data_IF_008310440386
#
_entry.id   IF_008310440386
#
_cell.length_a   1.000
_cell.length_b   1.000
_cell.length_c   1.000
_cell.angle_alpha   90.00
_cell.angle_beta   90.00
_cell.angle_gamma   90.00
#
_symmetry.space_group_name_H-M   'P 1'
#
loop_
_entity.id
_entity.type
_entity.pdbx_description
1 polymer ?
#
# COMPACT_ATOMS: atom_id res chain seq x y z
N UNK A 1 -3.06 0.51 42.73
CA UNK A 1 -3.78 0.67 41.55
C UNK A 1 -3.60 1.60 40.45
N UNK A 2 -2.73 2.08 39.57
CA UNK A 2 -2.93 3.07 38.77
C UNK A 2 -3.64 2.35 37.34
N UNK A 3 -5.50 2.87 37.78
CA UNK A 3 -6.37 2.63 36.41
C UNK A 3 -5.70 3.53 35.34
N UNK A 4 -4.85 3.04 34.40
CA UNK A 4 -4.42 3.52 33.32
C UNK A 4 -5.90 3.65 32.61
N UNK A 5 -5.93 4.74 31.85
CA UNK A 5 -7.03 5.01 30.72
C UNK A 5 -6.82 4.32 29.73
N UNK A 6 -6.89 3.24 28.97
CA UNK A 6 -6.74 2.41 27.66
C UNK A 6 -7.08 3.32 26.74
N UNK A 7 -6.11 3.98 25.93
CA UNK A 7 -6.11 5.02 25.20
C UNK A 7 -7.21 4.78 24.09
N UNK A 8 -8.32 5.33 23.22
CA UNK A 8 -9.61 4.58 22.38
C UNK A 8 -8.50 4.79 21.04
N UNK A 9 -8.85 3.15 20.72
CA UNK A 9 -7.47 2.79 19.31
C UNK A 9 -7.63 3.40 18.42
N UNK A 10 -9.20 4.06 17.86
CA UNK A 10 -9.41 5.30 16.84
C UNK A 10 -8.83 6.72 17.03
N UNK A 11 -8.44 6.81 18.20
CA UNK A 11 -7.76 8.35 18.57
C UNK A 11 -6.25 8.20 18.39
N UNK A 12 -5.41 7.17 17.95
CA UNK A 12 -4.05 7.36 17.96
C UNK A 12 -3.78 6.91 16.54
N UNK A 13 -3.00 7.76 15.94
CA UNK A 13 -2.03 7.19 14.80
C UNK A 13 -1.15 6.13 14.92
N UNK A 14 -1.08 5.18 14.32
CA UNK A 14 -0.68 4.01 14.83
C UNK A 14 0.41 4.00 13.65
N UNK A 15 0.29 4.68 12.36
CA UNK A 15 1.34 4.40 11.59
C UNK A 15 2.15 5.48 11.98
N UNK A 16 1.78 6.46 12.46
CA UNK A 16 3.08 7.47 12.62
C UNK A 16 4.41 6.92 13.82
N UNK A 17 3.43 5.73 14.52
CA UNK A 17 4.70 4.81 15.42
C UNK A 17 5.29 3.97 14.86
N UNK A 18 5.27 3.58 14.08
CA UNK A 18 5.79 1.92 12.97
C UNK A 18 6.17 2.55 12.05
N UNK A 19 6.08 3.81 10.84
CA UNK A 19 6.62 4.09 9.79
C UNK A 19 8.28 4.07 10.51
N UNK A 20 8.59 3.91 9.14
CA UNK A 20 10.29 4.38 9.37
C UNK A 20 10.26 6.16 9.61
N UNK A 21 11.53 6.61 10.38
CA UNK A 21 11.80 7.87 10.35
C UNK A 21 13.04 8.62 9.17
N UNK A 22 13.76 7.68 8.65
CA UNK A 22 14.68 8.15 7.50
C UNK A 22 14.24 7.76 6.24
N UNK A 23 14.70 7.94 5.24
CA UNK A 23 14.39 7.40 3.66
C UNK A 23 15.34 6.52 3.77
N UNK A 24 15.10 4.85 3.47
CA UNK A 24 15.91 3.64 3.14
C UNK A 24 15.85 3.90 2.26
N UNK A 25 17.21 3.02 0.85
CA UNK A 25 17.03 2.32 0.30
C UNK A 25 17.46 1.15 -0.15
N UNK A 26 16.80 0.23 -1.03
CA UNK A 26 16.96 -0.91 -1.11
C UNK A 26 17.51 -1.78 -2.50
N UNK A 27 18.36 -2.07 -2.69
CA UNK A 27 19.24 -2.72 -3.90
C UNK A 27 18.92 -3.98 -4.29
N UNK A 28 18.07 -4.35 -5.01
CA UNK A 28 18.48 -6.05 -5.30
C UNK A 28 19.91 -6.62 -5.33
N UNK A 29 20.79 -6.24 -5.24
CA UNK A 29 22.30 -7.06 -4.45
C UNK A 29 22.10 -7.09 -3.62
N UNK A 30 21.49 -6.72 -2.58
CA UNK A 30 21.38 -6.56 -1.43
C UNK A 30 22.35 -5.36 -0.65
N UNK A 31 22.30 -4.21 -1.14
CA UNK A 31 22.72 -3.09 -0.95
C UNK A 31 21.50 -2.35 -0.15
N UNK A 32 21.99 -2.02 1.47
CA UNK A 32 21.04 -1.04 1.88
C UNK A 32 21.83 0.22 2.60
N UNK A 33 21.21 1.25 2.11
CA UNK A 33 21.50 2.61 2.69
C UNK A 33 20.31 3.87 3.24
N UNK A 34 20.98 4.22 4.25
CA UNK A 34 19.93 5.06 4.95
C UNK A 34 20.50 7.07 4.59
N UNK A 35 19.46 7.26 4.76
CA UNK A 35 19.51 9.12 4.73
C UNK A 35 18.41 10.04 5.54
N UNK A 36 18.85 10.62 6.40
CA UNK A 36 18.37 11.05 7.31
C UNK A 36 17.28 12.14 6.23
N UNK A 37 15.88 12.63 6.78
CA UNK A 37 15.00 13.40 6.26
C UNK A 37 15.59 14.73 6.32
N UNK A 38 15.74 15.44 4.98
CA UNK A 38 15.78 16.88 4.94
C UNK A 38 17.07 16.07 4.29
N UNK A 39 17.89 15.45 3.95
CA UNK A 39 19.26 15.54 3.29
C UNK A 39 18.85 16.13 1.56
N UNK A 40 18.88 16.98 1.44
CA UNK A 40 18.79 17.87 0.09
C UNK A 40 19.14 17.21 -1.07
N UNK A 41 20.08 16.30 -0.89
CA UNK A 41 20.95 16.05 -2.04
C UNK A 41 20.70 14.16 -2.50
N UNK A 42 19.35 14.18 -1.94
CA UNK A 42 19.14 12.36 -1.91
C UNK A 42 18.81 12.32 -3.48
N UNK A 43 20.39 12.48 -4.60
CA UNK A 43 20.04 11.71 -5.82
C UNK A 43 20.13 10.16 -6.18
N UNK A 44 19.13 9.88 -6.90
CA UNK A 44 19.12 8.71 -7.63
C UNK A 44 20.09 7.98 -8.10
N UNK A 45 21.27 9.00 -8.24
CA UNK A 45 22.09 9.06 -9.38
C UNK A 45 23.76 8.37 -8.84
N UNK A 46 23.75 7.93 -7.48
CA UNK A 46 25.16 7.24 -6.72
C UNK A 46 24.32 5.95 -6.48
N UNK A 47 23.21 5.38 -7.34
CA UNK A 47 22.89 4.20 -7.44
C UNK A 47 23.24 3.80 -8.75
N UNK A 48 25.07 3.19 -8.99
CA UNK A 48 25.27 3.03 -10.76
C UNK A 48 24.46 1.84 -11.58
N UNK A 49 22.57 2.17 -11.69
CA UNK A 49 21.78 1.42 -11.72
C UNK A 49 21.14 2.36 -12.66
N UNK A 50 21.63 2.82 -13.93
CA UNK A 50 20.62 3.34 -15.09
C UNK A 50 19.37 2.24 -15.67
N UNK A 51 19.23 1.32 -15.03
CA UNK A 51 18.87 0.00 -16.24
C UNK A 51 17.83 -0.58 -15.03
N UNK A 52 17.62 -0.50 -13.76
CA UNK A 52 17.14 -0.29 -12.22
C UNK A 52 15.53 0.19 -12.58
N UNK A 53 14.22 -0.44 -12.25
CA UNK A 53 13.38 0.81 -12.29
C UNK A 53 13.45 0.70 -10.76
N UNK A 54 12.96 1.71 -9.94
CA UNK A 54 12.88 2.74 -9.08
C UNK A 54 11.28 2.55 -8.34
N UNK A 55 11.30 1.91 -7.42
CA UNK A 55 10.01 2.60 -6.78
C UNK A 55 10.26 2.80 -5.39
N UNK A 56 9.31 3.98 -5.05
CA UNK A 56 9.20 4.95 -3.89
C UNK A 56 7.97 4.15 -2.80
N UNK A 57 8.30 3.64 -1.62
CA UNK A 57 7.49 2.43 -1.16
C UNK A 57 7.09 3.64 -0.22
N UNK A 58 5.82 4.25 0.21
CA UNK A 58 5.48 4.91 1.28
C UNK A 58 4.86 4.15 2.37
N UNK A 59 5.61 4.09 3.22
CA UNK A 59 5.72 3.32 4.77
C UNK A 59 5.14 4.01 6.05
N UNK A 60 3.54 2.62 5.39
CA UNK A 60 2.38 2.98 6.68
C UNK A 60 3.52 1.74 7.92
N UNK A 61 4.04 1.23 8.35
CA UNK A 61 4.05 0.02 8.89
C UNK A 61 4.67 -1.15 8.12
N UNK A 62 5.49 -1.12 7.06
CA UNK A 62 5.54 -2.53 5.95
C UNK A 62 6.05 -3.77 6.19
N UNK A 63 5.45 -4.58 6.06
CA UNK A 63 5.77 -5.77 6.79
C UNK A 63 7.24 -6.48 5.54
N UNK A 64 8.25 -6.31 6.07
CA UNK A 64 9.51 -6.76 5.10
C UNK A 64 9.38 -7.45 3.81
N UNK A 65 8.36 -8.81 3.70
CA UNK A 65 8.22 -9.34 2.71
C UNK A 65 7.85 -8.69 1.22
N UNK A 66 6.85 -7.20 1.80
CA UNK A 66 6.42 -6.58 0.75
C UNK A 66 8.06 -6.14 -0.05
N UNK A 67 9.09 -5.75 0.65
CA UNK A 67 10.24 -5.22 -0.11
C UNK A 67 11.06 -6.43 -0.40
N UNK A 68 10.93 -7.28 -0.25
CA UNK A 68 11.53 -8.41 -0.74
C UNK A 68 11.10 -9.15 -2.06
N UNK A 69 9.37 -8.74 -2.15
CA UNK A 69 8.73 -9.13 -3.48
C UNK A 69 9.17 -8.40 -4.50
N UNK A 70 9.68 -7.03 -4.04
CA UNK A 70 10.24 -5.83 -5.00
C UNK A 70 11.33 -6.30 -5.65
N UNK A 71 12.29 -6.36 -4.64
CA UNK A 71 13.91 -6.78 -4.70
C UNK A 71 13.95 -7.80 -5.82
N UNK A 72 13.06 -9.22 -5.21
CA UNK A 72 13.27 -10.07 -5.90
C UNK A 72 12.69 -10.39 -7.46
N UNK A 73 11.77 -9.07 -8.00
CA UNK A 73 12.03 -8.60 -9.09
C UNK A 73 12.68 -8.09 -9.84
N UNK A 74 13.66 -7.30 -9.32
CA UNK A 74 15.10 -6.81 -9.55
C UNK A 74 14.31 -5.34 -9.41
N UNK A 75 13.21 -4.94 -8.87
CA UNK A 75 13.38 -3.40 -8.67
C UNK A 75 13.93 -2.62 -7.16
N UNK A 76 14.11 -1.51 -7.80
CA UNK A 76 14.97 -0.95 -6.37
C UNK A 76 13.81 -0.20 -5.79
N UNK A 77 14.09 0.03 -4.24
CA UNK A 77 13.02 0.27 -3.17
C UNK A 77 13.78 1.38 -2.18
N UNK A 78 12.35 2.36 -2.44
CA UNK A 78 13.16 4.00 -1.54
C UNK A 78 11.99 3.82 -0.69
N UNK A 79 12.10 3.28 0.57
CA UNK A 79 11.41 3.42 1.20
C UNK A 79 10.86 4.88 2.40
N UNK A 80 9.75 5.54 2.06
CA UNK A 80 9.97 6.91 2.86
C UNK A 80 9.04 7.05 3.81
N UNK A 81 8.96 8.00 4.80
CA UNK A 81 8.11 7.74 6.00
C UNK A 81 6.40 8.01 5.58
N UNK A 82 5.88 7.78 5.69
CA UNK A 82 4.19 7.83 5.89
C UNK A 82 3.81 9.44 5.20
N UNK A 83 4.78 10.15 5.88
CA UNK A 83 3.81 11.64 5.62
C UNK A 83 4.74 12.02 5.05
N UNK A 84 5.82 11.64 4.44
CA UNK A 84 7.01 12.77 3.35
C UNK A 84 6.24 12.40 2.65
N UNK A 85 6.51 13.79 1.84
CA UNK A 85 5.91 14.61 0.49
C UNK A 85 7.58 13.65 -0.55
N UNK A 86 7.13 12.44 -1.49
CA UNK A 86 8.03 12.00 -2.38
C UNK A 86 7.80 13.20 -3.67
N UNK A 87 6.87 13.37 -3.50
CA UNK A 87 6.45 14.07 -4.85
C UNK A 87 7.31 14.56 -5.90
N UNK A 88 8.76 15.26 -4.86
CA UNK A 88 9.56 15.85 -5.47
C UNK A 88 10.94 14.59 -6.41
N UNK A 89 10.49 13.42 -5.58
CA UNK A 89 11.65 12.01 -6.37
C UNK A 89 11.41 12.13 -7.42
N UNK A 90 12.06 11.39 -8.23
CA UNK A 90 12.47 10.88 -9.57
C UNK A 90 11.98 8.99 -9.64
N UNK A 91 11.00 8.73 -9.73
CA UNK A 91 10.24 6.98 -9.79
C UNK A 91 9.99 6.90 -10.80
N UNK A 92 10.00 5.44 -10.87
CA UNK A 92 9.17 4.55 -12.30
C UNK A 92 7.86 4.52 -11.64
N UNK A 93 7.42 4.14 -10.43
CA UNK A 93 6.15 3.88 -9.53
C UNK A 93 6.19 4.23 -8.38
N UNK A 94 5.22 4.01 -7.68
CA UNK A 94 4.54 4.12 -5.83
C UNK A 94 4.20 3.19 -5.65
N UNK A 95 4.27 2.43 -4.36
CA UNK A 95 3.60 1.52 -3.87
C UNK A 95 3.55 1.97 -1.89
N UNK A 96 2.36 1.75 -1.90
CA UNK A 96 1.62 2.18 -0.57
C UNK A 96 1.32 0.55 -0.22
N UNK A 97 2.23 0.97 1.37
CA UNK A 97 2.56 -0.70 2.12
C UNK A 97 1.03 -0.69 3.23
N UNK A 98 1.55 -1.66 3.72
CA UNK A 98 -0.06 -2.45 4.56
C UNK A 98 0.32 -1.30 5.81
N UNK A 99 -0.66 -1.60 6.66
CA UNK A 99 -0.40 -0.68 7.72
C UNK A 99 -1.48 -0.78 9.38
N UNK A 100 -0.82 -0.74 9.97
CA UNK A 100 -1.87 -0.61 11.95
C UNK A 100 -2.70 0.44 11.56
N UNK A 101 -3.93 0.45 12.07
CA UNK A 101 -4.50 1.47 12.64
C UNK A 101 -5.71 2.19 11.84
N UNK A 102 -6.13 3.28 12.61
CA UNK A 102 -7.81 4.09 11.20
C UNK A 102 -7.13 4.71 10.12
N UNK A 103 -7.66 4.35 8.59
CA UNK A 103 -6.69 4.77 7.49
C UNK A 103 -7.06 6.35 8.20
N UNK A 104 -8.57 6.98 8.60
CA UNK A 104 -8.37 8.67 8.33
C UNK A 104 -7.63 9.24 9.80
N UNK A 105 -6.56 8.46 10.04
CA UNK A 105 -5.66 9.51 10.67
C UNK A 105 -4.42 9.71 9.94
N UNK A 106 -4.48 9.43 8.74
CA UNK A 106 -3.50 9.34 7.60
C UNK A 106 -3.60 10.62 6.73
N UNK A 107 -3.86 11.81 6.89
CA UNK A 107 -4.58 12.63 5.97
C UNK A 107 -3.80 13.35 5.19
N UNK A 108 -1.70 13.10 5.82
CA UNK A 108 -1.08 13.81 5.17
C UNK A 108 -0.95 12.97 4.25
N UNK A 109 -0.56 11.71 4.18
CA UNK A 109 -0.45 10.79 3.03
C UNK A 109 -1.30 10.88 2.04
N UNK A 110 -2.76 10.96 2.12
CA UNK A 110 -3.60 10.95 1.34
C UNK A 110 -3.59 11.77 0.38
N UNK A 111 -2.91 13.17 0.75
CA UNK A 111 -2.81 14.61 0.34
C UNK A 111 -1.84 14.30 -0.77
N UNK A 112 -0.52 13.78 -0.08
CA UNK A 112 0.74 13.30 -0.78
C UNK A 112 0.31 12.54 -2.26
N UNK A 113 -0.49 11.13 -1.96
CA UNK A 113 -1.23 10.13 -2.54
C UNK A 113 -1.66 10.82 -4.01
N UNK A 114 -2.84 11.71 -4.01
CA UNK A 114 -3.76 12.52 -4.47
C UNK A 114 -2.73 13.31 -5.45
N UNK A 115 -1.68 14.02 -5.18
CA UNK A 115 -0.47 14.47 -6.27
C UNK A 115 -0.19 13.61 -7.20
N UNK A 116 0.18 12.31 -6.86
CA UNK A 116 0.77 11.41 -7.40
C UNK A 116 -0.21 10.89 -8.28
N UNK A 117 -1.61 11.57 -8.47
CA UNK A 117 -2.39 10.39 -9.39
C UNK A 117 -2.58 11.35 -10.60
N UNK A 118 -2.34 12.52 -10.50
CA UNK A 118 -1.32 13.18 -11.87
C UNK A 118 -0.52 12.88 -12.67
N UNK A 119 0.14 12.19 -11.84
CA UNK A 119 1.56 11.51 -12.93
C UNK A 119 1.40 10.61 -13.79
N UNK A 120 0.42 9.44 -13.85
CA UNK A 120 0.15 8.72 -14.84
C UNK A 120 0.87 7.10 -14.33
N UNK A 121 1.89 7.27 -13.30
CA UNK A 121 3.10 6.61 -12.84
C UNK A 121 1.99 5.14 -12.14
N UNK A 122 2.65 4.17 -12.18
CA UNK A 122 1.69 3.18 -11.74
C UNK A 122 1.78 3.05 -10.45
N UNK A 123 0.61 2.78 -9.47
CA UNK A 123 0.24 2.96 -8.06
C UNK A 123 0.00 1.92 -7.62
N UNK A 124 0.63 0.79 -6.67
CA UNK A 124 -0.22 -0.22 -5.85
C UNK A 124 0.01 0.18 -4.33
N UNK A 125 -0.95 -0.51 -4.40
CA UNK A 125 -1.82 -0.50 -2.36
C UNK A 125 -1.90 -1.85 -1.79
N UNK A 126 -1.43 -2.13 -0.78
CA UNK A 126 -1.45 -3.34 -0.08
C UNK A 126 -2.42 -2.78 1.42
N UNK A 127 -3.45 -3.34 1.71
CA UNK A 127 -4.62 -2.88 3.04
C UNK A 127 -4.56 -1.86 3.50
N UNK A 128 -3.91 -1.22 4.21
CA UNK A 128 -3.65 0.75 4.54
C UNK A 128 -3.69 0.89 3.36
N UNK A 129 -2.66 0.67 2.43
CA UNK A 129 -2.11 1.20 1.05
C UNK A 129 -3.61 1.44 -0.12
N UNK A 130 -4.59 0.53 0.29
CA UNK A 130 -5.35 0.32 -0.48
C UNK A 130 -6.55 1.44 0.14
N UNK A 131 -6.60 1.97 1.26
CA UNK A 131 -7.59 2.21 2.50
C UNK A 131 -7.25 4.03 1.72
N UNK A 132 -5.81 4.31 1.71
CA UNK A 132 -5.56 5.64 1.55
C UNK A 132 -5.55 5.68 -0.22
N UNK A 133 -4.92 4.82 -0.93
CA UNK A 133 -5.56 5.28 -2.07
C UNK A 133 -7.04 5.43 -2.57
N UNK A 134 -7.83 4.56 -1.97
CA UNK A 134 -9.54 4.83 -1.90
C UNK A 134 -9.83 6.14 -2.17
N UNK A 135 -9.16 6.88 -0.32
CA UNK A 135 -9.51 8.48 0.25
C UNK A 135 -8.85 9.28 -1.09
N UNK A 136 -7.70 8.81 -1.48
CA UNK A 136 -7.04 9.98 -2.41
C UNK A 136 -7.61 10.01 -3.97
N UNK A 137 -8.72 8.87 -4.16
CA UNK A 137 -9.83 8.90 -5.13
C UNK A 137 -10.93 9.48 -4.79
N UNK A 138 -10.74 9.92 -3.94
CA UNK A 138 -12.17 10.47 -3.23
C UNK A 138 -13.14 9.71 -2.53
N UNK A 139 -12.78 8.32 -2.29
CA UNK A 139 -14.16 7.63 -1.59
C UNK A 139 -13.38 7.55 -0.38
N UNK A 140 -14.87 7.44 0.40
CA UNK A 140 -14.49 6.98 2.05
C UNK A 140 -14.71 5.94 2.52
N UNK A 141 -13.91 5.25 3.44
CA UNK A 141 -13.93 4.17 4.14
C UNK A 141 -14.28 4.19 5.53
N UNK A 142 -15.33 3.16 5.79
CA UNK A 142 -16.04 2.57 7.01
C UNK A 142 -15.63 1.87 8.02
N UNK A 143 -15.70 1.31 9.39
CA UNK A 143 -14.95 0.64 10.09
C UNK A 143 -15.78 -0.33 10.52
N UNK A 144 -15.73 -1.76 9.71
CA UNK A 144 -16.35 -2.76 9.68
C UNK A 144 -16.54 -3.34 11.12
N UNK A 145 -18.53 -4.09 11.39
CA UNK A 145 -18.36 -4.79 12.48
C UNK A 145 -17.11 -5.76 13.38
N UNK A 146 -16.60 -6.10 12.99
CA UNK A 146 -15.77 -7.82 12.99
C UNK A 146 -14.32 -7.38 12.41
N UNK A 147 -14.28 -7.02 11.37
CA UNK A 147 -13.09 -7.21 10.50
C UNK A 147 -12.80 -8.75 9.96
N UNK A 148 -11.80 -8.77 8.95
CA UNK A 148 -11.54 -9.88 8.57
C UNK A 148 -10.13 -9.93 9.20
N UNK A 149 -9.76 -11.02 9.71
CA UNK A 149 -8.74 -11.51 10.49
C UNK A 149 -8.35 -13.05 10.14
N UNK A 150 -8.14 -13.33 8.97
CA UNK A 150 -7.60 -15.28 8.66
C UNK A 150 -6.95 -15.60 7.57
N UNK A 151 -6.50 -16.31 7.63
CA UNK A 151 -6.01 -16.70 6.09
C UNK A 151 -6.29 -17.60 4.94
N UNK A 152 -7.66 -17.55 5.38
CA UNK A 152 -9.14 -18.26 4.18
C UNK A 152 -9.74 -17.38 3.50
N UNK A 153 -9.88 -16.35 3.60
CA UNK A 153 -10.72 -15.12 3.18
C UNK A 153 -10.86 -15.72 1.56
N UNK A 154 -12.12 -16.04 0.69
CA UNK A 154 -12.39 -15.97 -0.47
C UNK A 154 -12.39 -14.65 -0.74
N UNK A 155 -12.06 -14.29 -2.05
CA UNK A 155 -12.42 -13.14 -2.76
C UNK A 155 -12.19 -13.66 -3.88
N UNK A 156 -13.08 -12.46 -4.85
CA UNK A 156 -13.32 -12.77 -6.47
C UNK A 156 -12.75 -11.75 -7.19
N UNK A 157 -12.20 -12.22 -8.22
CA UNK A 157 -11.37 -10.96 -8.76
C UNK A 157 -12.92 -9.99 -10.13
N UNK A 158 -13.37 -8.89 -9.96
CA UNK A 158 -14.46 -8.51 -10.55
C UNK A 158 -14.29 -8.59 -11.32
N UNK A 159 -15.44 -8.83 -13.09
CA UNK A 159 -15.51 -9.03 -14.20
C UNK A 159 -14.80 -10.31 -14.59
N UNK A 160 -14.54 -11.38 -13.42
CA UNK A 160 -13.79 -13.01 -14.22
C UNK A 160 -14.51 -13.66 -13.25
N UNK A 161 -14.28 -14.71 -13.84
CA UNK A 161 -14.31 -16.36 -13.02
C UNK A 161 -13.64 -16.86 -11.86
N UNK A 162 -12.22 -15.64 -11.78
CA UNK A 162 -11.24 -16.47 -10.82
C UNK A 162 -11.50 -16.07 -9.29
N UNK A 163 -11.34 -16.40 -8.39
CA UNK A 163 -11.35 -16.76 -6.99
C UNK A 163 -9.89 -17.13 -6.75
N UNK A 164 -9.53 -16.79 -5.04
CA UNK A 164 -8.67 -16.77 -4.34
C UNK A 164 -8.76 -16.75 -2.99
N UNK A 165 -8.37 -17.93 -2.57
CA UNK A 165 -8.03 -17.52 -0.81
C UNK A 165 -6.99 -16.38 -0.81
N UNK A 166 -7.41 -16.02 0.53
CA UNK A 166 -6.78 -14.87 0.57
C UNK A 166 -6.17 -14.59 2.15
N UNK A 167 -5.02 -14.01 2.81
CA UNK A 167 -4.92 -13.71 3.88
C UNK A 167 -5.11 -12.31 4.04
N UNK A 168 -5.64 -12.19 5.58
CA UNK A 168 -6.87 -10.41 5.56
C UNK A 168 -6.06 -10.25 7.42
N UNK A 169 -6.14 -9.24 7.73
CA UNK A 169 -6.41 -8.44 9.12
C UNK A 169 -6.36 -7.12 8.71
N UNK A 170 -7.99 -6.90 9.02
CA UNK A 170 -8.17 -5.29 8.63
C UNK A 170 -9.72 -4.89 9.16
N UNK A 171 -9.75 -4.05 9.79
CA UNK A 171 -10.69 -3.80 11.03
C UNK A 171 -11.98 -2.53 9.88
N UNK A 172 -11.18 -2.03 8.31
CA UNK A 172 -11.40 -0.85 7.47
C UNK A 172 -11.94 -1.29 6.23
N UNK A 173 -13.03 -1.06 5.41
CA UNK A 173 -12.96 -1.23 4.30
C UNK A 173 -13.24 -0.27 3.56
N UNK A 174 -13.50 -0.01 1.97
CA UNK A 174 -13.63 0.84 0.89
C UNK A 174 -15.02 0.54 1.26
N UNK A 175 -16.11 1.85 1.18
CA UNK A 175 -17.36 2.15 0.89
C UNK A 175 -17.36 2.12 -0.77
N UNK A 176 -18.01 1.19 -1.38
CA UNK A 176 -18.41 1.14 -2.96
C UNK A 176 -19.10 2.28 -3.49
N UNK A 177 -20.21 2.51 -2.67
CA UNK A 177 -20.96 3.27 -3.40
C UNK A 177 -20.47 5.28 -3.48
N UNK A 178 -19.23 5.12 -2.81
CA UNK A 178 -18.51 6.44 -2.38
C UNK A 178 -17.43 6.75 -3.36
N UNK A 179 -17.07 5.32 -4.50
CA UNK A 179 -15.55 5.66 -5.49
C UNK A 179 -16.46 6.19 -6.30
N UNK A 180 -15.32 7.02 -7.00
CA UNK A 180 -15.68 8.02 -8.09
C UNK A 180 -15.96 7.24 -9.08
N UNK A 181 -16.02 8.07 -10.26
CA UNK A 181 -16.69 7.64 -11.79
C UNK A 181 -15.60 6.97 -12.73
N UNK A 182 -14.14 7.23 -12.24
CA UNK A 182 -12.92 6.09 -12.89
C UNK A 182 -12.33 5.37 -11.78
N UNK A 183 -13.10 5.08 -10.79
CA UNK A 183 -12.75 4.31 -9.89
C UNK A 183 -13.65 3.26 -10.32
N UNK A 184 -13.50 1.53 -9.70
CA UNK A 184 -14.42 0.67 -9.84
C UNK A 184 -13.09 -0.48 -8.70
N UNK A 185 -14.58 -1.51 -7.69
CA UNK A 185 -13.88 -2.52 -7.66
C UNK A 185 -13.11 -3.17 -8.24
N UNK A 186 -11.71 -4.00 -8.18
CA UNK A 186 -11.31 -4.92 -8.58
C UNK A 186 -11.42 -6.24 -7.87
N UNK A 187 -11.72 -6.29 -6.49
CA UNK A 187 -11.26 -7.61 -6.04
C UNK A 187 -12.64 -7.49 -4.82
N UNK A 188 -13.82 -8.03 -4.69
CA UNK A 188 -14.95 -8.46 -3.54
C UNK A 188 -14.90 -9.93 -2.63
N UNK A 189 -14.72 -9.78 -1.37
CA UNK A 189 -15.19 -10.22 -0.61
C UNK A 189 -16.47 -11.41 -0.76
N UNK A 190 -16.49 -12.85 -1.27
CA UNK A 190 -17.60 -13.21 -1.00
C UNK A 190 -18.03 -14.02 0.12
N UNK A 191 -17.74 -13.84 1.38
CA UNK A 191 -18.51 -14.16 2.19
C UNK A 191 -19.60 -13.07 2.32
N UNK A 192 -19.35 -11.50 2.22
CA UNK A 192 -19.96 -10.56 2.45
C UNK A 192 -20.34 -9.60 1.36
N UNK A 193 -19.28 -9.58 0.44
CA UNK A 193 -19.62 -8.49 -0.79
C UNK A 193 -18.49 -7.16 -0.29
N UNK A 194 -17.97 -7.23 0.44
CA UNK A 194 -16.86 -6.28 1.27
C UNK A 194 -16.00 -5.92 -0.12
N UNK A 195 -15.41 -4.76 0.13
CA UNK A 195 -14.44 -4.73 -1.08
C UNK A 195 -12.92 -4.63 -0.85
N UNK A 196 -12.07 -5.76 -1.97
CA UNK A 196 -10.69 -6.26 -1.22
C UNK A 196 -9.85 -5.73 -2.47
N UNK A 197 -10.40 -4.54 -2.77
CA UNK A 197 -9.12 -3.66 -3.79
C UNK A 197 -10.13 -3.14 -4.74
N UNK A 198 -9.29 -1.88 -5.57
CA UNK A 198 -9.75 -1.04 -6.39
C UNK A 198 -9.12 -1.19 -7.08
N UNK A 199 -8.99 -0.47 -8.26
CA UNK A 199 -8.53 -0.57 -9.71
C UNK A 199 -9.28 1.14 -10.40
N UNK A 200 -8.42 1.90 -11.16
CA UNK A 200 -8.71 2.99 -12.01
C UNK A 200 -9.22 2.25 -13.46
N UNK A 201 -9.89 2.92 -13.85
CA UNK A 201 -10.62 2.11 -15.32
C UNK A 201 -9.68 2.66 -16.57
N UNK A 202 -8.73 3.61 -16.17
CA UNK A 202 -7.83 4.33 -17.38
C UNK A 202 -6.28 4.11 -17.27
N UNK A 203 -5.73 4.67 -15.63
CA UNK A 203 -5.23 4.55 -14.94
C UNK A 203 -4.24 3.55 -14.30
N UNK A 204 -2.86 3.25 -14.22
CA UNK A 204 -2.35 1.88 -13.92
C UNK A 204 -2.37 2.28 -12.56
N UNK A 205 -3.40 2.38 -12.06
CA UNK A 205 -3.19 2.66 -10.26
C UNK A 205 -4.96 1.31 -9.61
N UNK A 206 -4.32 0.67 -9.01
CA UNK A 206 -4.78 -0.84 -8.47
C UNK A 206 -4.28 -1.08 -7.05
N UNK A 207 -5.29 -1.71 -6.14
CA UNK A 207 -4.77 -2.15 -4.87
C UNK A 207 -5.67 -3.55 -4.42
N UNK A 208 -5.43 -4.04 -3.57
CA UNK A 208 -5.90 -5.35 -2.70
C UNK A 208 -5.96 -4.67 -1.10
N UNK A 209 -6.74 -5.35 -0.70
CA UNK A 209 -6.78 -4.91 0.81
C UNK A 209 -6.35 -6.42 1.39
N UNK A 210 -6.31 -7.34 0.73
CA UNK A 210 -5.83 -8.68 1.13
C UNK A 210 -4.30 -8.39 1.16
N UNK A 211 -3.38 -9.50 2.02
CA UNK A 211 -1.58 -9.31 2.31
C UNK A 211 -1.50 -10.53 1.11
N UNK A 212 -1.41 -10.06 -0.12
CA UNK A 212 -0.72 -11.35 -1.18
C UNK A 212 1.01 -11.28 -0.51
N UNK A 213 1.48 -10.39 -0.11
CA UNK A 213 2.62 -10.81 0.31
C UNK A 213 2.46 -11.84 1.56
N UNK A 214 1.84 -12.04 2.15
CA UNK A 214 1.48 -13.15 3.64
C UNK A 214 2.40 -14.33 3.24
N UNK A 215 3.25 -14.76 4.29
CA UNK A 215 4.66 -16.09 4.06
C UNK A 215 3.93 -17.01 4.85
N UNK A 216 2.73 -17.06 5.59
CA UNK A 216 2.06 -18.37 6.21
C UNK A 216 0.57 -17.98 5.96
N UNK A 217 0.43 -18.54 4.79
CA UNK A 217 -1.12 -18.68 3.95
C UNK A 217 -0.75 -18.97 2.50
N UNK A 218 -1.92 -18.56 1.95
CA UNK A 218 -2.16 -19.01 0.32
C UNK A 218 -0.60 -18.37 -0.48
N UNK A 219 -0.83 -18.78 -1.74
CA UNK A 219 0.56 -17.70 -2.21
C UNK A 219 -0.24 -17.59 -3.20
N UNK A 220 -1.41 -18.18 -3.94
CA UNK A 220 -2.44 -17.16 -5.15
C UNK A 220 -1.98 -16.17 -5.62
N UNK A 221 -2.13 -15.14 -5.00
CA UNK A 221 -2.16 -13.77 -4.80
C UNK A 221 -0.91 -12.85 -5.43
N UNK A 222 0.22 -13.71 -5.25
CA UNK A 222 1.56 -12.92 -5.80
C UNK A 222 2.02 -12.35 -6.84
N UNK A 223 0.85 -12.98 -7.83
CA UNK A 223 0.86 -11.80 -9.20
C UNK A 223 1.04 -10.54 -8.74
N UNK A 224 0.36 -9.98 -8.03
CA UNK A 224 0.28 -8.60 -7.84
C UNK A 224 0.88 -7.75 -7.88
N UNK A 225 2.45 -8.34 -7.47
CA UNK A 225 3.62 -7.75 -7.46
C UNK A 225 4.24 -7.94 -9.04
N UNK A 226 3.76 -8.93 -9.52
CA UNK A 226 3.72 -9.35 -11.35
C UNK A 226 3.14 -7.77 -11.97
N UNK A 227 1.74 -7.96 -11.53
CA UNK A 227 1.08 -7.13 -12.26
C UNK A 227 1.62 -5.83 -12.05
N UNK A 228 1.97 -4.86 -10.56
CA UNK A 228 3.40 -3.94 -10.81
C UNK A 228 4.23 -3.54 -11.33
N UNK A 229 5.11 -4.67 -11.30
CA UNK A 229 6.09 -4.97 -11.66
C UNK A 229 6.14 -4.81 -13.56
N UNK A 230 5.31 -5.25 -14.02
CA UNK A 230 4.78 -5.00 -15.32
C UNK A 230 4.36 -4.02 -16.37
N UNK A 231 3.72 -3.10 -15.12
CA UNK A 231 3.36 -1.52 -15.33
C UNK A 231 4.50 -0.04 -15.43
N UNK A 232 5.80 -0.70 -14.66
CA UNK A 232 6.87 -0.13 -14.69
C UNK A 232 7.37 0.44 -16.07
#
# INVERSE_FOLDING_TARGET
>A
ESGGVIPDYGSINYVDRVSCKDIVAYLPDGITTHYPVGFDNFQFSTFNSQLLKRVVLLDCGVKANIIRNLLKRNVAVIRVPWNYDFNHLEYDGLFLSNGPGDPNTCDVAVRNIRKALDRDKPICGICMGNQLLAKAGGASIYKLKYGHRSHNQPVRMVGTEKCFITSQNHGYAVDNDTLGADWEPLFVNMNDGTNEGIRHKTKPFFSSQFHPEACSGPTDTEFIFDKFVDLL
#
